data_IF_146322088656
#
_entry.id   IF_146322088656
#
_cell.length_a   1.000
_cell.length_b   1.000
_cell.length_c   1.000
_cell.angle_alpha   90.00
_cell.angle_beta   90.00
_cell.angle_gamma   90.00
#
_symmetry.space_group_name_H-M   'P 1'
#
loop_
_entity.id
_entity.type
_entity.pdbx_description
1 polymer ?
#
# COMPACT_ATOMS: atom_id res chain seq x y z
N UNK A 1 -9.91 5.80 -61.34
CA UNK A 1 -8.77 5.56 -60.66
C UNK A 1 -7.92 5.43 -59.10
N UNK A 2 -7.77 7.13 -59.51
CA UNK A 2 -7.36 7.51 -58.14
C UNK A 2 -8.04 7.10 -56.77
N UNK A 3 -9.24 7.13 -56.71
CA UNK A 3 -9.71 6.83 -55.71
C UNK A 3 -10.70 5.41 -55.10
N UNK A 4 -10.51 4.55 -56.67
CA UNK A 4 -10.29 2.75 -56.26
C UNK A 4 -8.89 2.58 -55.88
N UNK A 5 -7.86 3.32 -55.94
CA UNK A 5 -6.43 3.06 -54.77
C UNK A 5 -6.60 3.28 -54.03
N UNK A 6 -6.95 4.11 -53.75
CA UNK A 6 -6.84 4.81 -52.22
C UNK A 6 -7.79 3.88 -51.25
N UNK A 7 -9.18 3.88 -51.79
CA UNK A 7 -10.27 2.74 -50.82
C UNK A 7 -9.17 1.37 -51.02
N UNK A 8 -8.70 0.80 -51.37
CA UNK A 8 -7.91 -0.46 -51.35
C UNK A 8 -6.68 -0.80 -50.53
N UNK A 9 -5.86 0.75 -50.24
CA UNK A 9 -4.99 1.35 -49.48
C UNK A 9 -5.66 1.10 -48.05
N UNK A 10 -6.68 1.58 -47.76
CA UNK A 10 -7.88 1.76 -46.24
C UNK A 10 -7.60 0.78 -45.68
N UNK A 11 -8.36 -0.56 -46.90
CA UNK A 11 -8.77 -1.49 -47.06
C UNK A 11 -7.54 -2.28 -46.53
N UNK A 12 -6.54 -2.48 -47.11
CA UNK A 12 -5.31 -3.07 -46.54
C UNK A 12 -5.01 -2.58 -45.22
N UNK A 13 -5.16 -1.54 -44.70
CA UNK A 13 -4.68 -1.03 -43.71
C UNK A 13 -5.42 -1.46 -42.63
N UNK A 14 -6.78 -1.27 -42.43
CA UNK A 14 -7.61 -2.09 -41.70
C UNK A 14 -7.35 -3.89 -41.57
N UNK A 15 -7.09 -4.33 -42.37
CA UNK A 15 -6.93 -5.72 -42.98
C UNK A 15 -5.74 -5.97 -42.14
N UNK A 16 -4.47 -5.34 -41.67
CA UNK A 16 -3.41 -5.65 -41.18
C UNK A 16 -3.43 -4.74 -39.62
N UNK A 17 -4.91 -4.31 -39.21
CA UNK A 17 -5.11 -4.00 -38.06
C UNK A 17 -5.50 -5.11 -36.93
N UNK A 18 -5.67 -6.21 -37.08
CA UNK A 18 -6.11 -7.34 -36.31
C UNK A 18 -5.42 -6.50 -34.89
N UNK A 19 -6.71 -5.77 -34.29
CA UNK A 19 -7.01 -5.92 -32.50
C UNK A 19 -6.68 -6.62 -31.60
N UNK A 20 -5.90 -6.45 -30.55
CA UNK A 20 -5.69 -7.38 -29.81
C UNK A 20 -5.69 -8.63 -28.92
N UNK A 21 -4.40 -9.16 -29.83
CA UNK A 21 -4.07 -10.81 -29.13
C UNK A 21 -3.53 -11.37 -27.73
N UNK A 22 -3.94 -9.71 -27.01
CA UNK A 22 -3.70 -9.75 -25.57
C UNK A 22 -4.80 -9.93 -24.79
N UNK A 23 -5.79 -11.38 -24.61
CA UNK A 23 -6.78 -11.27 -24.00
C UNK A 23 -6.72 -11.88 -22.66
N UNK A 24 -6.56 -11.33 -21.69
CA UNK A 24 -6.06 -11.41 -20.36
C UNK A 24 -8.01 -12.18 -19.85
N UNK A 25 -7.92 -13.48 -20.12
CA UNK A 25 -9.58 -13.91 -19.53
C UNK A 25 -9.60 -14.09 -18.23
N UNK A 26 -10.65 -13.06 -17.42
CA UNK A 26 -10.90 -12.93 -16.49
C UNK A 26 -11.36 -14.30 -15.24
N UNK A 27 -11.56 -15.22 -16.14
CA UNK A 27 -12.28 -16.52 -15.73
C UNK A 27 -11.45 -17.64 -14.60
N UNK A 28 -9.93 -17.49 -15.25
CA UNK A 28 -9.11 -18.13 -14.01
C UNK A 28 -8.27 -17.17 -13.33
N UNK A 29 -8.60 -16.02 -13.45
CA UNK A 29 -7.81 -14.63 -12.50
C UNK A 29 -8.30 -14.96 -11.36
N UNK A 30 -7.24 -15.04 -10.07
CA UNK A 30 -7.24 -14.35 -8.93
C UNK A 30 -6.66 -13.46 -8.48
N UNK A 31 -7.51 -12.77 -7.53
CA UNK A 31 -7.11 -11.05 -7.60
C UNK A 31 -6.30 -10.96 -6.18
N UNK A 32 -4.90 -10.72 -6.38
CA UNK A 32 -4.33 -10.12 -5.28
C UNK A 32 -4.43 -8.87 -5.30
N UNK A 33 -5.17 -8.85 -3.52
CA UNK A 33 -5.29 -7.98 -3.25
C UNK A 33 -4.33 -6.97 -2.35
N UNK A 34 -3.04 -7.55 -2.21
CA UNK A 34 -2.42 -7.05 -1.41
C UNK A 34 -1.04 -7.78 -1.36
N UNK A 35 -0.20 -7.04 -0.72
CA UNK A 35 0.96 -7.94 0.05
C UNK A 35 2.26 -7.60 0.45
N UNK A 36 2.58 -7.85 1.84
CA UNK A 36 3.92 -7.98 2.89
C UNK A 36 5.18 -8.40 2.11
N UNK A 37 6.30 -8.00 2.70
CA UNK A 37 7.35 -8.01 2.24
C UNK A 37 8.11 -8.13 3.64
N UNK A 38 8.53 -9.11 3.80
CA UNK A 38 9.53 -9.76 5.53
C UNK A 38 11.13 -9.74 4.80
N UNK A 39 12.34 -9.94 5.79
CA UNK A 39 13.73 -10.74 5.45
C UNK A 39 13.35 -11.70 6.31
N UNK A 40 13.82 -12.99 5.59
CA UNK A 40 13.81 -14.33 6.84
C UNK A 40 15.14 -14.04 7.67
N UNK A 41 15.77 -14.37 8.44
CA UNK A 41 16.91 -14.73 9.24
C UNK A 41 18.02 -15.09 8.91
N UNK A 42 17.70 -15.75 7.79
CA UNK A 42 18.92 -16.19 6.73
C UNK A 42 19.26 -15.21 5.72
N UNK A 43 18.17 -13.71 5.38
CA UNK A 43 18.18 -12.96 4.55
C UNK A 43 17.32 -13.00 3.23
N UNK A 44 16.65 -14.20 3.00
CA UNK A 44 16.06 -14.17 1.92
C UNK A 44 14.48 -13.47 2.15
N UNK A 45 14.17 -12.61 0.87
CA UNK A 45 12.58 -12.58 1.03
C UNK A 45 11.11 -13.51 1.25
N UNK A 46 10.45 -12.99 2.03
CA UNK A 46 9.57 -13.42 2.55
C UNK A 46 8.52 -12.52 2.05
N UNK A 47 7.64 -12.88 0.68
CA UNK A 47 6.54 -12.20 0.43
C UNK A 47 5.27 -13.02 0.95
N UNK A 48 4.31 -12.47 1.88
CA UNK A 48 2.77 -12.83 2.17
C UNK A 48 1.72 -12.12 1.11
N UNK A 49 0.90 -12.57 0.42
CA UNK A 49 -0.34 -12.05 -0.29
C UNK A 49 -1.65 -12.49 -0.12
N UNK A 50 -2.30 -11.11 0.60
CA UNK A 50 -4.00 -12.17 0.21
C UNK A 50 -4.41 -11.84 -1.23
N UNK A 51 -4.88 -12.86 -1.28
CA UNK A 51 -5.72 -13.30 -2.69
C UNK A 51 -6.86 -13.34 -2.18
N UNK A 52 -8.09 -13.02 -3.49
CA UNK A 52 -9.68 -12.94 -2.88
C UNK A 52 -9.80 -13.73 -3.62
N UNK A 53 -10.82 -14.63 -2.73
CA UNK A 53 -11.65 -16.09 -2.77
C UNK A 53 -12.92 -15.80 -3.22
N UNK A 54 -13.21 -15.29 -4.83
CA UNK A 54 -14.75 -14.80 -5.31
C UNK A 54 -15.54 -16.16 -5.09
N UNK A 55 -14.94 -17.47 -4.84
CA UNK A 55 -15.84 -18.73 -4.72
C UNK A 55 -16.73 -18.57 -3.55
N UNK A 56 -16.57 -17.62 -2.85
CA UNK A 56 -17.80 -18.27 -1.19
C UNK A 56 -18.59 -16.71 -1.11
N UNK A 57 -18.49 -15.71 -2.10
CA UNK A 57 -19.26 -14.58 -2.25
C UNK A 57 -20.87 -14.89 -2.52
N UNK A 58 -21.34 -16.16 -2.99
CA UNK A 58 -22.70 -16.38 -3.60
C UNK A 58 -23.58 -17.53 -2.33
N UNK A 59 -23.27 -17.24 -0.99
CA UNK A 59 -24.24 -17.70 -0.34
C UNK A 59 -24.58 -17.38 1.06
N UNK A 60 -25.75 -16.89 1.35
CA UNK A 60 -26.01 -16.40 2.84
C UNK A 60 -25.19 -17.44 3.87
N UNK A 61 -24.39 -16.81 5.04
CA UNK A 61 -23.47 -17.15 5.76
C UNK A 61 -22.48 -17.94 5.71
N UNK A 62 -21.69 -17.42 4.53
CA UNK A 62 -20.42 -17.64 4.74
C UNK A 62 -19.59 -16.23 4.93
N UNK A 63 -18.96 -16.24 5.86
CA UNK A 63 -17.91 -15.07 6.35
C UNK A 63 -17.21 -14.76 4.84
N UNK A 64 -16.62 -14.06 4.42
CA UNK A 64 -16.28 -13.48 2.82
C UNK A 64 -14.49 -13.84 3.78
N UNK A 65 -13.65 -15.14 3.18
CA UNK A 65 -12.28 -14.96 3.64
C UNK A 65 -11.81 -15.45 2.18
N UNK A 66 -10.84 -14.18 2.45
CA UNK A 66 -9.45 -14.63 1.29
C UNK A 66 -8.54 -15.48 1.59
N UNK A 67 -7.64 -15.95 0.73
CA UNK A 67 -6.77 -16.68 1.17
C UNK A 67 -5.54 -15.91 0.99
N UNK A 68 -4.39 -16.36 2.25
CA UNK A 68 -3.35 -15.95 2.08
C UNK A 68 -2.43 -16.65 2.77
N UNK A 69 -1.70 -16.71 1.61
CA UNK A 69 -0.68 -17.01 0.76
C UNK A 69 0.86 -16.63 1.17
N UNK A 70 1.94 -17.69 1.76
CA UNK A 70 3.06 -17.22 1.37
C UNK A 70 4.27 -17.64 0.74
N UNK A 71 5.50 -17.26 0.09
CA UNK A 71 6.26 -18.04 -0.40
C UNK A 71 7.87 -17.09 -0.23
N UNK A 72 9.32 -17.67 0.17
CA UNK A 72 10.48 -17.67 0.73
C UNK A 72 10.97 -17.83 -0.72
N UNK A 73 11.66 -16.76 -1.50
CA UNK A 73 12.68 -16.80 -2.27
C UNK A 73 14.03 -15.74 -2.46
N UNK A 74 14.61 -15.24 -3.59
CA UNK A 74 15.50 -14.31 -3.44
C UNK A 74 15.32 -13.10 -4.56
N UNK A 75 13.99 -12.99 -4.84
CA UNK A 75 13.21 -11.96 -5.29
C UNK A 75 11.92 -11.79 -5.39
N UNK A 76 10.77 -10.79 -5.49
CA UNK A 76 9.81 -10.67 -5.49
C UNK A 76 8.64 -11.37 -6.74
N UNK A 77 9.98 -11.78 -7.93
CA UNK A 77 9.23 -12.40 -8.81
C UNK A 77 9.15 -13.83 -8.25
N UNK A 78 10.07 -14.66 -7.71
CA UNK A 78 10.56 -15.92 -7.38
C UNK A 78 9.58 -16.20 -6.34
N UNK A 79 9.27 -15.28 -4.93
CA UNK A 79 8.51 -14.98 -4.05
C UNK A 79 6.95 -15.49 -4.74
N UNK A 80 6.84 -14.84 -6.00
CA UNK A 80 5.41 -14.28 -6.47
C UNK A 80 5.08 -15.58 -6.88
N UNK A 81 5.70 -16.15 -7.72
CA UNK A 81 5.53 -17.47 -8.26
C UNK A 81 5.38 -18.99 -7.71
N UNK A 82 6.50 -18.76 -6.01
CA UNK A 82 5.91 -19.98 -5.09
C UNK A 82 4.63 -19.83 -4.74
N UNK A 83 4.02 -18.30 -4.38
CA UNK A 83 2.75 -18.05 -4.15
C UNK A 83 2.04 -18.78 -5.24
N UNK A 84 2.01 -18.40 -6.61
CA UNK A 84 1.33 -18.84 -7.46
C UNK A 84 1.17 -20.86 -7.52
N UNK A 85 1.84 -21.19 -7.18
CA UNK A 85 2.11 -22.91 -7.37
C UNK A 85 1.15 -23.32 -5.91
N UNK A 86 0.73 -22.18 -4.98
CA UNK A 86 -0.39 -22.84 -3.63
C UNK A 86 -1.33 -22.47 -3.88
N UNK A 87 -1.98 -21.17 -5.11
CA UNK A 87 -3.84 -20.80 -5.12
C UNK A 87 -3.57 -21.68 -6.40
N UNK A 88 -5.34 -21.88 -6.81
CA UNK A 88 -5.73 -22.24 -8.07
C UNK A 88 -5.75 -20.87 -9.18
N UNK A 89 -5.46 -21.32 -10.14
CA UNK A 89 -5.76 -20.26 -11.12
C UNK A 89 -4.67 -19.00 -10.56
N UNK A 90 -4.51 -18.21 -11.75
CA UNK A 90 -3.71 -16.92 -12.02
C UNK A 90 -3.77 -16.08 -11.48
N UNK A 91 -2.74 -15.37 -10.47
CA UNK A 91 -2.74 -14.17 -9.51
C UNK A 91 -2.33 -12.55 -10.64
N UNK A 92 -3.22 -12.08 -10.88
CA UNK A 92 -3.78 -10.96 -11.12
C UNK A 92 -3.69 -9.66 -10.14
N UNK A 93 -3.07 -8.55 -10.91
CA UNK A 93 -2.99 -7.86 -9.47
C UNK A 93 -4.34 -6.24 -9.99
N UNK A 94 -5.15 -6.63 -10.37
CA UNK A 94 -5.93 -5.56 -10.94
C UNK A 94 -6.85 -4.28 -9.81
N UNK A 95 -6.67 -5.22 -8.45
CA UNK A 95 -7.48 -4.53 -7.54
C UNK A 95 -6.29 -4.51 -6.16
N UNK A 96 -4.86 -4.89 -6.78
CA UNK A 96 -3.77 -4.47 -5.75
C UNK A 96 -4.07 -3.14 -4.91
N UNK A 97 -4.36 -2.99 -3.55
CA UNK A 97 -5.00 -1.90 -2.86
C UNK A 97 -3.71 -1.64 -2.07
N UNK A 98 -2.82 -2.63 -1.50
CA UNK A 98 -1.64 -1.60 -0.51
C UNK A 98 -0.50 -2.78 -0.91
N UNK A 99 0.55 -2.27 -0.27
CA UNK A 99 1.90 -3.11 -0.07
C UNK A 99 2.49 -3.02 1.34
N UNK A 100 2.85 -3.77 2.20
CA UNK A 100 3.51 -3.54 3.61
C UNK A 100 4.87 -3.98 3.23
N UNK A 101 5.85 -2.92 3.99
CA UNK A 101 7.14 -3.11 4.33
C UNK A 101 7.32 -3.89 5.85
N UNK A 102 7.75 -4.81 5.65
CA UNK A 102 8.76 -5.34 7.63
C UNK A 102 9.71 -4.26 7.26
N UNK A 103 9.55 -4.31 9.40
CA UNK A 103 10.47 -3.42 9.63
C UNK A 103 12.11 -4.17 8.89
N UNK A 104 11.97 -5.15 8.87
CA UNK A 104 13.21 -5.91 8.34
C UNK A 104 13.68 -5.49 7.01
N UNK A 105 12.82 -5.28 6.14
CA UNK A 105 13.12 -4.93 4.88
C UNK A 105 13.32 -3.30 4.63
N UNK A 106 11.74 -2.34 5.43
CA UNK A 106 12.37 -1.16 5.45
C UNK A 106 13.81 -0.67 5.49
N UNK A 107 14.50 -1.24 6.57
CA UNK A 107 15.84 -0.44 7.24
C UNK A 107 16.74 -1.11 6.13
N UNK A 108 16.27 -1.68 4.96
CA UNK A 108 17.11 -2.14 4.16
C UNK A 108 17.54 -0.91 2.34
N UNK A 109 17.78 -0.86 1.48
CA UNK A 109 18.02 -0.35 0.81
C UNK A 109 16.14 -0.80 -0.17
N UNK A 110 15.51 0.03 -0.05
CA UNK A 110 14.14 -0.62 -1.05
C UNK A 110 14.12 -0.63 -2.52
N UNK A 111 15.09 -0.18 -3.63
CA UNK A 111 14.95 0.00 -4.66
C UNK A 111 15.13 -1.65 -5.21
N UNK A 112 16.34 -2.17 -4.57
CA UNK A 112 15.54 -3.75 -5.02
C UNK A 112 14.36 -4.62 -5.17
N UNK A 113 13.58 -4.51 -3.98
CA UNK A 113 12.15 -5.19 -4.11
C UNK A 113 10.96 -4.29 -4.96
N UNK A 114 12.01 -2.98 -4.65
CA UNK A 114 10.55 -2.36 -5.76
C UNK A 114 10.77 -1.91 -7.69
N UNK A 115 11.90 -2.50 -7.76
CA UNK A 115 12.09 -2.17 -9.17
C UNK A 115 11.14 -2.82 -10.37
N UNK A 116 10.89 -4.16 -9.72
CA UNK A 116 10.08 -5.15 -10.48
C UNK A 116 8.26 -4.80 -10.30
N UNK A 117 7.97 -3.47 -9.29
CA UNK A 117 6.72 -3.34 -9.16
C UNK A 117 6.64 -1.92 -10.28
N UNK A 118 7.58 -0.88 -10.47
CA UNK A 118 7.39 0.05 -11.53
C UNK A 118 8.02 0.07 -12.52
N UNK A 119 8.70 -1.31 -13.08
CA UNK A 119 9.10 -1.83 -14.50
C UNK A 119 8.38 -2.74 -15.18
N UNK A 120 7.25 -3.30 -14.90
CA UNK A 120 6.37 -4.07 -15.13
C UNK A 120 5.01 -3.77 -15.26
N UNK A 121 4.34 -3.35 -16.46
CA UNK A 121 2.91 -2.49 -16.67
C UNK A 121 1.74 -2.92 -16.18
N UNK A 122 2.10 -4.55 -15.72
CA UNK A 122 1.41 -5.38 -15.16
C UNK A 122 0.73 -5.02 -13.56
N UNK A 123 1.88 -4.36 -12.93
CA UNK A 123 1.63 -4.11 -11.58
C UNK A 123 1.22 -2.79 -11.48
N UNK A 124 -0.35 -2.74 -10.57
CA UNK A 124 -0.39 -1.40 -10.72
C UNK A 124 0.09 -0.45 -9.60
N UNK A 125 0.05 0.99 -10.12
CA UNK A 125 1.56 1.56 -8.88
C UNK A 125 0.18 2.96 -8.66
N UNK A 126 -0.53 3.18 -9.13
CA UNK A 126 -1.40 4.27 -8.97
C UNK A 126 -2.75 3.70 -7.84
N UNK A 127 -2.80 4.46 -6.39
CA UNK A 127 -3.74 4.40 -5.78
C UNK A 127 -3.41 2.73 -4.45
N UNK A 128 -2.19 2.62 -5.36
CA UNK A 128 -1.49 1.48 -4.01
C UNK A 128 -1.25 2.29 -2.52
N UNK A 129 -1.78 1.94 -1.46
CA UNK A 129 -1.09 2.12 -0.30
C UNK A 129 0.02 1.78 -0.18
N UNK A 130 0.97 2.19 0.71
CA UNK A 130 1.74 1.81 1.13
C UNK A 130 2.61 1.80 2.67
N UNK A 131 2.65 1.14 3.63
CA UNK A 131 3.26 1.09 4.97
C UNK A 131 4.15 0.24 5.57
N UNK A 132 4.60 0.67 6.67
CA UNK A 132 6.07 0.33 7.32
C UNK A 132 5.17 -0.72 8.28
N UNK A 133 5.50 -1.74 8.75
CA UNK A 133 4.91 -2.55 9.73
C UNK A 133 5.77 -2.98 10.97
N UNK A 134 5.71 -2.23 12.37
CA UNK A 134 6.54 -2.91 13.22
C UNK A 134 6.53 -3.88 13.58
N UNK A 135 7.20 -4.95 12.85
CA UNK A 135 7.43 -6.43 13.10
C UNK A 135 7.39 -7.36 11.95
N UNK A 136 6.33 -8.35 11.78
CA UNK A 136 6.01 -8.98 11.10
C UNK A 136 5.05 -9.30 9.64
N UNK A 137 5.25 -8.58 8.50
CA UNK A 137 3.77 -8.32 7.77
C UNK A 137 2.90 -9.53 7.42
N UNK A 138 3.78 -10.76 7.25
CA UNK A 138 3.17 -11.88 7.49
C UNK A 138 2.44 -12.45 8.59
N UNK A 139 2.66 -12.20 9.77
CA UNK A 139 1.51 -11.98 11.18
C UNK A 139 0.05 -11.34 10.81
N UNK A 140 0.51 -10.20 10.55
CA UNK A 140 -0.36 -9.22 10.24
C UNK A 140 -1.10 -9.83 9.46
N UNK A 141 -0.67 -10.19 8.26
CA UNK A 141 -1.93 -10.35 6.78
C UNK A 141 -2.53 -12.01 7.61
N UNK A 142 -2.15 -12.71 8.14
CA UNK A 142 -2.72 -13.71 9.01
C UNK A 142 -3.78 -13.34 9.95
N UNK A 143 -3.92 -12.50 10.06
CA UNK A 143 -4.93 -12.06 11.05
C UNK A 143 -6.82 -12.26 10.11
N UNK A 144 -6.43 -12.34 9.03
CA UNK A 144 -7.09 -12.05 7.78
C UNK A 144 -8.42 -11.48 8.08
N UNK A 145 -8.76 -10.87 9.26
CA UNK A 145 -9.70 -9.59 9.43
C UNK A 145 -9.38 -9.27 10.68
N UNK A 146 -10.30 -7.69 10.92
CA UNK A 146 -9.98 -7.10 11.79
C UNK A 146 -11.66 -6.65 11.86
N UNK A 147 -12.16 -7.00 13.06
CA UNK A 147 -13.54 -6.35 12.87
C UNK A 147 -14.19 -7.74 12.72
N UNK A 148 -15.04 -6.84 11.53
CA UNK A 148 -16.06 -7.31 10.44
C UNK A 148 -15.37 -7.44 9.43
N UNK A 149 -14.57 -6.36 8.72
CA UNK A 149 -14.20 -6.77 7.41
C UNK A 149 -12.64 -7.61 7.38
N UNK A 150 -12.29 -7.72 6.01
CA UNK A 150 -10.90 -8.79 5.51
C UNK A 150 -10.03 -7.32 5.76
N UNK A 151 -8.62 -8.55 6.13
CA UNK A 151 -7.63 -7.28 6.95
C UNK A 151 -6.70 -6.37 5.94
N UNK A 152 -7.20 -7.10 4.10
CA UNK A 152 -6.25 -5.72 3.90
C UNK A 152 -7.32 -4.72 3.16
N UNK A 153 -8.88 -4.84 3.27
CA UNK A 153 -9.81 -3.82 3.04
C UNK A 153 -9.36 -3.29 4.66
N UNK A 154 -9.15 -3.61 5.33
CA UNK A 154 -9.34 -2.79 7.19
C UNK A 154 -7.72 -1.59 7.03
N UNK A 155 -6.81 -2.01 6.38
CA UNK A 155 -5.26 -1.85 6.38
C UNK A 155 -5.85 -0.09 5.49
N UNK A 156 -6.10 -0.90 3.87
CA UNK A 156 -6.28 0.38 3.40
C UNK A 156 -7.38 1.21 3.96
N UNK A 157 -8.69 1.41 4.35
CA UNK A 157 -8.75 2.08 4.96
C UNK A 157 -8.75 2.75 6.11
N UNK A 158 -8.13 2.14 7.22
CA UNK A 158 -7.34 2.75 8.17
C UNK A 158 -6.45 3.83 7.69
N UNK A 159 -5.11 3.93 6.53
CA UNK A 159 -4.36 4.71 6.03
C UNK A 159 -5.25 5.49 5.51
N UNK A 160 -6.56 5.43 4.09
CA UNK A 160 -7.05 6.92 4.29
C UNK A 160 -7.43 7.34 4.85
N UNK A 161 -8.21 6.84 6.11
CA UNK A 161 -9.16 7.69 7.49
C UNK A 161 -7.63 8.39 8.00
N UNK A 162 -6.82 7.59 8.04
CA UNK A 162 -5.25 8.52 8.75
C UNK A 162 -4.96 9.81 7.35
N UNK A 163 -4.95 9.43 6.76
CA UNK A 163 -4.16 10.52 5.66
C UNK A 163 -5.07 11.89 5.57
N UNK A 164 -6.89 11.71 6.26
CA UNK A 164 -7.67 12.58 6.04
C UNK A 164 -8.01 13.54 7.51
N UNK A 165 -7.34 12.61 8.68
CA UNK A 165 -6.49 12.85 9.43
C UNK A 165 -4.97 13.07 9.75
N UNK A 166 -4.80 13.95 8.71
CA UNK A 166 -3.21 14.25 8.63
C UNK A 166 -2.49 13.72 9.30
N UNK A 167 -2.12 12.58 10.01
CA UNK A 167 -1.58 11.84 10.72
C UNK A 167 -0.72 11.13 9.76
N UNK A 168 -0.92 10.89 8.74
CA UNK A 168 -0.18 10.37 7.59
C UNK A 168 -0.74 11.57 6.13
N UNK A 169 0.96 11.88 5.26
CA UNK A 169 1.06 12.61 4.32
C UNK A 169 0.23 11.46 3.46
N UNK A 170 -0.66 12.03 2.16
CA UNK A 170 -1.38 10.89 1.16
C UNK A 170 -0.38 10.53 0.42
N UNK A 171 0.24 9.09 0.14
CA UNK A 171 1.13 8.40 -0.57
C UNK A 171 0.73 7.41 -1.67
N UNK A 172 1.31 7.39 -2.74
CA UNK A 172 0.94 6.18 -3.70
C UNK A 172 2.52 5.38 -3.73
N UNK A 173 2.30 4.01 -3.91
CA UNK A 173 3.38 3.40 -4.88
C UNK A 173 3.91 3.96 -6.07
N UNK A 174 2.83 4.81 -6.52
CA UNK A 174 3.40 5.33 -8.00
C UNK A 174 3.96 7.26 -7.33
N UNK A 175 3.57 8.02 -6.56
CA UNK A 175 4.09 8.56 -6.29
C UNK A 175 5.48 8.80 -5.12
N UNK A 176 5.40 7.37 -4.57
CA UNK A 176 6.79 7.33 -3.82
C UNK A 176 7.89 7.02 -4.57
N UNK A 177 7.95 6.28 -5.99
CA UNK A 177 8.81 6.24 -6.89
C UNK A 177 9.52 8.02 -7.55
N UNK A 178 8.76 8.76 -7.13
CA UNK A 178 9.44 10.29 -7.95
C UNK A 178 10.09 10.85 -6.61
N UNK A 179 9.85 10.01 -5.37
CA UNK A 179 10.65 10.93 -3.55
C UNK A 179 11.62 9.69 -4.52
N UNK A 180 11.26 8.59 -4.27
CA UNK A 180 12.71 7.42 -3.98
C UNK A 180 13.72 7.86 -4.76
N UNK A 181 13.46 8.76 -6.11
CA UNK A 181 14.82 8.71 -7.53
C UNK A 181 15.00 10.27 -7.05
N UNK A 182 14.61 11.13 -6.03
CA UNK A 182 14.88 12.51 -6.60
C UNK A 182 16.31 12.73 -5.15
N UNK A 183 16.74 12.69 -5.51
CA UNK A 183 18.05 13.04 -4.25
C UNK A 183 17.96 14.18 -3.58
N UNK A 184 17.32 15.03 -3.23
CA UNK A 184 16.75 16.71 -2.42
C UNK A 184 15.59 16.38 -1.70
N UNK A 185 14.96 14.74 -1.76
CA UNK A 185 13.91 14.44 -0.73
C UNK A 185 13.72 13.51 -0.32
N UNK A 186 13.75 13.13 0.85
CA UNK A 186 13.21 12.26 1.70
C UNK A 186 12.07 12.12 1.63
N UNK A 187 11.40 10.60 1.72
CA UNK A 187 9.81 10.40 2.07
C UNK A 187 9.04 10.22 3.43
N UNK A 188 8.30 10.30 3.97
CA UNK A 188 7.88 9.51 4.95
C UNK A 188 6.64 8.27 4.93
N UNK A 189 6.39 6.95 5.83
CA UNK A 189 5.54 6.12 5.35
C UNK A 189 4.58 5.82 6.26
N UNK A 190 3.54 5.83 6.15
CA UNK A 190 2.44 5.09 7.55
C UNK A 190 3.09 3.71 8.34
N UNK A 191 3.04 4.04 9.78
CA UNK A 191 3.93 3.26 10.44
C UNK A 191 3.24 2.19 11.41
N UNK A 192 2.66 1.23 10.74
CA UNK A 192 1.52 0.35 11.54
C UNK A 192 2.49 -0.82 12.42
N UNK A 193 1.04 -1.13 13.37
CA UNK A 193 1.78 -2.75 15.06
C UNK A 193 0.99 -3.09 14.71
N UNK A 194 1.14 -4.46 14.47
CA UNK A 194 0.04 -5.52 15.07
C UNK A 194 0.05 -5.87 16.68
N UNK A 195 -1.07 -5.53 17.19
CA UNK A 195 -1.38 -5.92 19.04
C UNK A 195 -2.31 -6.69 19.00
N UNK A 196 -2.06 -7.96 19.39
CA UNK A 196 -2.55 -9.03 19.33
C UNK A 196 -3.10 -9.41 17.98
N UNK A 197 -5.07 -8.74 18.02
CA UNK A 197 -6.22 -8.74 16.72
C UNK A 197 -5.92 -7.64 15.90
N UNK A 198 -5.12 -6.79 16.67
CA UNK A 198 -5.36 -5.11 16.54
C UNK A 198 -4.59 -4.84 15.33
N UNK A 199 -4.78 -4.05 14.44
CA UNK A 199 -3.64 -3.15 14.09
C UNK A 199 -3.56 -1.54 14.03
N UNK A 200 -3.21 -1.37 14.54
CA UNK A 200 -2.77 -0.08 15.16
C UNK A 200 -1.49 0.80 14.29
N UNK A 201 -1.78 2.15 14.54
CA UNK A 201 -0.74 3.22 13.60
C UNK A 201 -0.29 3.68 14.68
N UNK A 202 1.47 3.48 14.74
CA UNK A 202 1.75 4.26 15.66
C UNK A 202 2.48 5.64 14.90
N UNK A 203 2.31 5.87 14.05
CA UNK A 203 2.78 6.97 13.52
C UNK A 203 3.60 6.99 12.01
N UNK A 204 4.74 7.97 11.59
CA UNK A 204 4.85 7.55 10.43
C UNK A 204 6.50 7.14 10.51
N UNK A 205 6.71 6.39 9.36
CA UNK A 205 8.52 5.64 9.17
C UNK A 205 8.67 7.03 8.64
N UNK A 206 10.14 6.90 8.97
CA UNK A 206 11.54 8.60 8.57
C UNK A 206 12.27 7.70 7.72
N UNK A 207 12.61 7.85 6.27
CA UNK A 207 13.34 7.16 5.47
C UNK A 207 14.34 8.40 5.27
N UNK A 208 15.58 7.95 5.36
CA UNK A 208 16.54 8.80 4.54
C UNK A 208 17.54 7.98 3.06
N UNK A 209 17.20 8.89 1.87
CA UNK A 209 16.83 8.25 0.56
C UNK A 209 16.36 7.51 1.08
N UNK A 210 16.91 5.45 0.66
CA UNK A 210 16.08 4.60 0.50
C UNK A 210 16.19 3.67 1.77
N UNK A 211 16.16 3.99 3.16
CA UNK A 211 16.37 3.13 3.88
C UNK A 211 15.59 4.08 5.34
N UNK A 212 15.03 2.88 5.95
CA UNK A 212 14.11 3.33 7.42
C UNK A 212 15.38 3.49 8.43
N UNK A 213 15.03 4.95 8.73
CA UNK A 213 15.95 5.58 9.68
C UNK A 213 15.15 6.38 11.23
N UNK A 214 14.33 5.96 10.96
CA UNK A 214 13.79 6.28 13.01
C UNK A 214 11.69 6.29 12.35
N UNK A 215 11.34 6.70 13.77
CA UNK A 215 9.85 7.41 13.39
C UNK A 215 9.18 8.27 14.07
N UNK A 216 8.43 8.78 13.62
CA UNK A 216 7.60 9.93 14.29
C UNK A 216 6.87 9.19 15.21
N UNK A 217 5.97 9.33 16.28
CA UNK A 217 4.57 9.06 16.72
C UNK A 217 3.47 9.37 16.40
N UNK A 218 2.49 9.30 16.93
CA UNK A 218 0.90 10.18 15.93
C UNK A 218 1.03 11.30 16.13
N UNK A 219 0.98 12.00 17.11
CA UNK A 219 0.92 13.04 17.51
C UNK A 219 2.00 14.27 16.87
N UNK A 220 3.61 13.15 16.48
CA UNK A 220 4.78 14.62 15.89
C UNK A 220 4.30 14.13 14.45
N UNK A 221 3.74 13.20 14.13
CA UNK A 221 3.03 12.73 12.62
C UNK A 221 2.07 14.29 12.52
N UNK A 222 1.40 13.99 13.10
CA UNK A 222 0.19 15.43 12.69
C UNK A 222 1.19 16.53 12.73
N UNK A 223 2.13 16.51 13.54
CA UNK A 223 2.91 18.15 13.38
C UNK A 223 3.90 17.99 12.54
N UNK A 224 4.32 17.25 11.86
CA UNK A 224 5.01 16.77 10.61
C UNK A 224 4.27 17.71 9.42
N UNK A 225 2.65 16.94 9.50
CA UNK A 225 1.86 16.78 7.93
C UNK A 225 1.52 18.48 8.06
N UNK A 226 1.61 18.95 9.37
CA UNK A 226 1.19 20.24 9.48
C UNK A 226 2.50 21.09 8.68
N UNK A 227 3.75 20.82 8.84
CA UNK A 227 4.59 21.66 8.94
C UNK A 227 5.16 21.76 7.59
N UNK A 228 5.32 20.57 7.00
CA UNK A 228 5.65 20.19 5.23
C UNK A 228 4.62 20.62 4.61
N UNK A 229 3.04 20.78 5.12
CA UNK A 229 2.13 21.68 3.72
C UNK A 229 1.39 20.66 3.29
N UNK A 230 1.93 19.18 4.35
CA UNK A 230 0.76 18.00 3.34
C UNK A 230 -0.19 17.16 4.46
N UNK A 231 -0.88 18.65 5.50
CA UNK A 231 -2.17 18.50 6.39
C UNK A 231 -3.13 18.39 5.07
N UNK A 232 -4.27 17.87 5.58
CA UNK A 232 -5.65 17.57 5.02
C UNK A 232 -6.56 18.86 5.70
N UNK A 233 -7.71 18.48 5.39
CA UNK A 233 -8.78 19.39 6.30
C UNK A 233 -8.63 19.12 8.12
N UNK A 234 -8.29 18.12 8.40
CA UNK A 234 -8.45 17.58 9.72
C UNK A 234 -7.12 17.43 10.36
N UNK A 235 -6.75 18.36 11.55
CA UNK A 235 -5.27 18.08 11.93
C UNK A 235 -5.29 18.40 13.69
N UNK A 236 -5.31 17.47 14.07
CA UNK A 236 -6.02 17.32 15.53
C UNK A 236 -4.56 16.64 16.67
N UNK A 237 -4.53 17.71 17.60
CA UNK A 237 -3.34 16.74 18.41
C UNK A 237 -3.69 17.65 19.92
N UNK A 238 -3.05 16.89 21.09
CA UNK A 238 -3.56 16.95 22.58
C UNK A 238 -1.82 17.88 23.24
N UNK A 239 -2.21 18.69 23.59
CA UNK A 239 -0.88 18.84 24.72
C UNK A 239 -0.93 19.60 25.68
N UNK A 240 -0.15 19.28 26.63
CA UNK A 240 -0.21 19.22 28.43
C UNK A 240 0.71 20.74 28.67
N UNK A 241 0.03 21.23 29.20
CA UNK A 241 0.22 23.16 29.08
C UNK A 241 0.19 23.83 30.64
N UNK A 242 -0.33 22.46 31.74
CA UNK A 242 0.18 22.87 32.76
C UNK A 242 1.21 21.62 33.39
N UNK A 243 2.14 22.24 34.02
CA UNK A 243 3.14 21.10 34.95
C UNK A 243 1.68 20.48 35.84
N UNK A 244 2.32 19.44 36.42
CA UNK A 244 1.23 18.82 37.70
C UNK A 244 0.74 17.36 36.80
N UNK A 245 -0.02 16.74 37.80
CA UNK A 245 -0.52 15.18 37.64
C UNK A 245 -0.77 15.05 36.15
N UNK A 246 -0.17 13.67 35.42
CA UNK A 246 -1.18 13.93 33.94
C UNK A 246 -1.96 12.55 33.89
N UNK A 247 -2.77 12.77 35.17
CA UNK A 247 -3.90 12.04 34.95
C UNK A 247 -4.99 12.99 35.51
N UNK A 248 -5.03 14.53 35.33
CA UNK A 248 -5.51 15.36 35.39
C UNK A 248 -5.54 15.86 33.93
N UNK A 249 -7.48 15.82 33.60
CA UNK A 249 -7.46 16.48 32.15
C UNK A 249 -7.43 17.70 31.87
N UNK A 250 -7.41 18.46 32.80
CA UNK A 250 -7.80 19.87 32.94
C UNK A 250 -6.37 20.72 32.63
N UNK A 251 -5.68 19.30 32.27
CA UNK A 251 -3.72 19.83 32.11
C UNK A 251 -3.28 19.86 30.68
N UNK A 252 -4.44 19.16 29.78
CA UNK A 252 -4.68 19.16 28.43
C UNK A 252 -5.43 20.45 27.79
N UNK A 253 -4.90 20.78 26.19
CA UNK A 253 -5.63 21.24 25.66
C UNK A 253 -5.55 20.59 24.25
N UNK A 254 -6.56 20.37 23.73
CA UNK A 254 -7.20 19.90 21.81
C UNK A 254 -6.49 21.27 21.37
N UNK A 255 -5.70 20.90 20.37
CA UNK A 255 -5.55 22.08 19.21
C UNK A 255 -6.27 21.35 17.86
N UNK A 256 -6.58 22.08 17.24
CA UNK A 256 -7.58 21.41 16.07
C UNK A 256 -6.66 22.74 14.75
N UNK A 257 -5.93 22.34 14.29
CA UNK A 257 -5.51 23.35 13.49
C UNK A 257 -5.56 22.71 11.68
N UNK A 258 -6.52 21.57 11.58
CA UNK A 258 -7.42 21.57 10.34
C UNK A 258 -7.87 22.83 9.74
N UNK A 259 -8.07 23.02 7.95
CA UNK A 259 -8.30 23.50 7.92
C UNK A 259 -8.35 23.50 6.56
N UNK A 260 -8.88 24.09 5.16
CA UNK A 260 -9.06 24.18 3.65
C UNK A 260 -7.86 25.15 3.50
N UNK A 261 -6.73 24.56 3.21
CA UNK A 261 -6.00 25.59 2.37
C UNK A 261 -6.01 26.64 1.79
N UNK A 262 -5.69 27.27 1.87
CA UNK A 262 -6.12 28.68 1.63
C UNK A 262 -5.68 28.21 0.02
N UNK A 263 -6.75 28.72 -0.71
CA UNK A 263 -6.38 29.02 -2.43
C UNK A 263 -5.44 29.97 -2.85
N UNK A 264 -4.33 30.11 -2.70
CA UNK A 264 -3.34 30.87 -3.47
C UNK A 264 -3.89 30.80 -5.27
N UNK A 265 -4.44 31.41 -5.32
CA UNK A 265 -4.86 31.98 -6.43
C UNK A 265 -3.86 33.05 -7.59
#
# INVERSE_FOLDING_TARGET
>A
MKRAGRIGTVLLLLAVLPGCWDEDSLRNARLGYGAGYDLTPDGRLMQTMEVVDESKQTEQQGSAKNEVESGVGYSVRQTSDIIRTKVTGDIRYFKYGFMLLGRSVAEKDLYPYLDVLYRDPRNPTSRVKIAVVDGSTNEMLRLKKAGNILIGEFITRKIESLEEMSVFPELSLETMLTLLLDPGQDFVLPYLKQDGKNVDAIGIALFNGQRMTGSLNVEEAILYSLLSGSHKDTARFVRKIKEGDRSNLENYITFDAGGKKANEN
#
